data_IF_065115300123
#
_entry.id   IF_065115300123
#
_cell.length_a   1.000
_cell.length_b   1.000
_cell.length_c   1.000
_cell.angle_alpha   90.00
_cell.angle_beta   90.00
_cell.angle_gamma   90.00
#
_symmetry.space_group_name_H-M   'P 1'
#
loop_
_entity.id
_entity.type
_entity.pdbx_description
1 polymer ?
#
# COMPACT_ATOMS: atom_id res chain seq x y z
N UNK A 1 16.54 -9.97 18.15
CA UNK A 1 15.29 -8.95 18.29
C UNK A 1 16.22 -7.22 17.89
N UNK A 2 15.20 -6.65 17.40
CA UNK A 2 15.65 -5.52 17.28
C UNK A 2 14.95 -4.32 18.60
N UNK A 3 16.04 -3.42 18.81
CA UNK A 3 15.39 -2.15 20.02
C UNK A 3 14.51 -1.08 19.37
N UNK A 4 14.91 -1.54 18.17
CA UNK A 4 14.13 -0.18 17.38
C UNK A 4 13.77 -0.18 16.11
N UNK A 5 12.38 -0.98 15.00
CA UNK A 5 12.29 -1.14 14.25
C UNK A 5 11.64 0.92 13.46
N UNK A 6 12.09 1.65 12.07
CA UNK A 6 11.26 2.57 11.61
C UNK A 6 10.35 1.13 11.21
N UNK A 7 8.93 1.58 10.72
CA UNK A 7 8.27 1.02 9.46
C UNK A 7 7.99 1.75 8.69
N UNK A 8 7.91 2.54 7.14
CA UNK A 8 7.72 3.54 6.71
C UNK A 8 6.59 3.01 5.48
N UNK A 9 5.27 3.77 6.16
CA UNK A 9 4.30 3.39 4.97
C UNK A 9 4.13 4.07 3.72
N UNK A 10 3.64 3.93 2.87
CA UNK A 10 3.70 4.27 1.60
C UNK A 10 2.35 4.39 0.90
N UNK A 11 2.19 3.46 0.09
CA UNK A 11 0.90 2.36 -0.43
C UNK A 11 0.09 1.76 0.45
N UNK A 12 0.34 1.61 1.62
CA UNK A 12 -0.53 0.71 2.35
C UNK A 12 -0.71 1.06 3.71
N UNK A 13 -1.61 2.26 3.73
CA UNK A 13 -2.03 3.46 4.85
C UNK A 13 -3.67 2.36 5.84
N UNK A 14 -2.44 1.52 6.32
CA UNK A 14 -3.50 0.58 7.15
C UNK A 14 -2.85 -0.08 8.35
N UNK A 15 -3.51 -0.75 9.47
CA UNK A 15 -2.60 -1.51 10.75
C UNK A 15 -2.92 -2.72 10.83
N UNK A 16 -4.49 -3.12 10.42
CA UNK A 16 -4.61 -4.44 10.21
C UNK A 16 -4.30 -5.26 8.84
N UNK A 17 -3.71 -6.46 8.72
CA UNK A 17 -3.51 -7.24 7.55
C UNK A 17 -2.31 -6.68 6.60
N UNK A 18 -1.68 -6.16 7.50
CA UNK A 18 -0.36 -5.53 6.72
C UNK A 18 1.23 -5.85 7.36
N UNK A 19 1.58 -6.38 6.11
CA UNK A 19 2.57 -7.77 6.28
C UNK A 19 3.32 -7.26 7.01
N UNK A 20 4.26 -6.63 5.97
CA UNK A 20 5.80 -5.69 6.92
C UNK A 20 4.98 -4.96 8.36
N UNK A 21 4.47 -4.18 8.48
CA UNK A 21 4.01 -3.62 10.18
C UNK A 21 4.12 -4.64 11.02
N UNK A 22 2.84 -6.22 10.41
CA UNK A 22 2.98 -7.08 11.58
C UNK A 22 3.85 -7.88 11.99
N UNK A 23 5.20 -8.10 11.02
CA UNK A 23 6.56 -8.58 10.91
C UNK A 23 7.14 -7.99 11.75
N UNK A 24 7.58 -6.37 11.40
CA UNK A 24 8.32 -5.38 12.17
C UNK A 24 8.15 -5.19 13.79
N UNK A 25 6.85 -5.40 13.77
CA UNK A 25 5.81 -5.09 15.16
C UNK A 25 6.40 -6.70 16.02
N UNK A 26 6.90 -7.48 15.24
CA UNK A 26 7.01 -9.05 15.50
C UNK A 26 8.59 -9.08 16.11
N UNK A 27 9.29 -8.79 15.52
CA UNK A 27 10.64 -8.55 15.45
C UNK A 27 11.38 -7.28 16.23
N UNK A 28 10.86 -6.40 16.82
CA UNK A 28 11.47 -5.12 17.64
C UNK A 28 10.48 -4.94 18.68
N UNK A 29 11.32 -4.35 19.77
CA UNK A 29 10.88 -4.19 20.81
C UNK A 29 10.24 -3.16 19.87
N UNK A 30 10.04 -2.19 19.50
CA UNK A 30 9.55 -0.14 19.51
C UNK A 30 9.46 -0.43 18.31
N UNK A 31 8.33 0.04 17.49
CA UNK A 31 8.42 0.27 16.18
C UNK A 31 7.23 1.90 16.10
N UNK A 32 8.58 2.59 15.08
CA UNK A 32 8.38 3.76 14.68
C UNK A 32 7.61 4.09 13.67
N UNK A 33 6.11 3.98 13.31
CA UNK A 33 5.41 4.37 12.35
C UNK A 33 5.13 5.79 11.90
N UNK A 34 6.21 5.91 10.21
CA UNK A 34 6.16 6.68 9.84
C UNK A 34 6.13 6.82 8.61
N UNK A 35 5.39 8.35 7.93
CA UNK A 35 5.33 8.43 6.65
C UNK A 35 6.11 9.99 5.85
N UNK A 36 6.94 9.81 4.94
CA UNK A 36 7.57 10.84 4.20
C UNK A 36 6.89 11.34 3.16
N UNK A 37 6.64 12.55 3.29
CA UNK A 37 6.44 13.30 1.87
C UNK A 37 7.94 13.80 1.08
N UNK A 38 7.69 13.53 0.27
CA UNK A 38 8.67 13.56 -0.62
C UNK A 38 8.73 14.25 -1.74
N UNK A 39 9.86 15.13 -2.33
CA UNK A 39 9.18 16.39 -3.38
C UNK A 39 8.67 16.28 -4.61
N UNK A 40 9.03 14.60 -5.20
CA UNK A 40 8.19 13.87 -5.93
C UNK A 40 6.62 13.93 -6.01
N UNK A 41 6.60 13.42 -4.65
CA UNK A 41 5.13 13.70 -4.36
C UNK A 41 4.11 14.52 -4.25
N UNK A 42 5.00 15.84 -3.76
CA UNK A 42 4.30 17.09 -3.21
C UNK A 42 4.11 18.54 -4.65
N UNK A 43 5.61 18.32 -4.78
CA UNK A 43 5.92 19.65 -5.81
C UNK A 43 5.81 19.39 -7.34
N UNK A 44 6.92 18.60 -7.48
CA UNK A 44 7.02 18.55 -9.49
C UNK A 44 6.70 17.52 -9.73
N UNK A 45 5.16 17.07 -10.11
CA UNK A 45 4.82 15.60 -10.38
C UNK A 45 3.95 15.97 -11.39
N UNK A 46 4.51 16.14 -12.65
CA UNK A 46 3.11 16.23 -14.20
C UNK A 46 2.27 15.21 -14.10
N UNK A 47 1.99 14.09 -12.91
CA UNK A 47 1.18 13.51 -12.92
C UNK A 47 0.30 13.35 -11.67
N UNK A 48 0.33 14.99 -11.03
CA UNK A 48 -0.17 15.27 -9.43
C UNK A 48 -1.64 15.92 -9.91
N UNK A 49 -2.22 14.66 -9.13
CA UNK A 49 -3.61 14.88 -9.28
C UNK A 49 -4.02 15.07 -7.45
N UNK A 50 -4.55 16.35 -7.32
CA UNK A 50 -5.27 16.97 -6.10
C UNK A 50 -6.16 16.43 -5.55
N UNK A 51 -7.22 15.29 -6.32
CA UNK A 51 -7.98 14.39 -6.09
C UNK A 51 -7.36 13.19 -5.35
N UNK A 52 -6.29 12.66 -5.91
CA UNK A 52 -5.15 11.58 -5.52
C UNK A 52 -4.59 12.06 -4.12
N UNK A 53 -4.03 13.23 -3.65
CA UNK A 53 -3.57 13.54 -2.84
C UNK A 53 -4.36 14.19 -1.23
N UNK A 54 -5.78 14.56 -1.82
CA UNK A 54 -6.82 14.58 -0.96
C UNK A 54 -7.15 12.97 -0.39
N UNK A 55 -7.44 12.60 -0.91
CA UNK A 55 -7.57 10.91 -0.83
C UNK A 55 -6.28 10.06 0.27
N UNK A 56 -5.34 10.45 -0.20
CA UNK A 56 -4.15 9.99 0.79
C UNK A 56 -3.80 11.11 2.37
N UNK A 57 -4.32 11.94 1.86
CA UNK A 57 -4.26 13.04 3.34
C UNK A 57 -5.20 12.62 4.17
N UNK A 58 -6.28 12.18 3.72
CA UNK A 58 -7.61 11.36 4.68
C UNK A 58 -7.45 9.96 5.20
N UNK A 59 -6.75 9.35 4.18
CA UNK A 59 -6.23 8.01 4.76
C UNK A 59 -4.79 8.28 5.63
N UNK A 60 -4.11 9.22 5.48
CA UNK A 60 -2.92 9.46 6.67
C UNK A 60 -3.81 9.75 8.35
N UNK A 61 -4.69 10.62 7.75
CA UNK A 61 -5.41 11.07 9.11
C UNK A 61 -6.38 10.05 9.62
N UNK A 62 -7.15 9.26 9.07
CA UNK A 62 -7.70 7.71 9.20
C UNK A 62 -6.57 7.00 10.06
N UNK A 63 -5.33 6.88 9.70
CA UNK A 63 -4.45 5.91 9.88
C UNK A 63 -3.91 6.39 11.65
N UNK A 64 -3.25 7.84 11.81
CA UNK A 64 -3.24 8.75 12.49
C UNK A 64 -4.02 8.07 13.72
N UNK A 65 -5.81 8.18 13.44
CA UNK A 65 -6.22 7.93 14.68
C UNK A 65 -6.47 6.75 15.12
N UNK A 66 -6.32 5.41 14.02
CA UNK A 66 -6.23 4.03 13.91
C UNK A 66 -4.87 3.80 15.19
N UNK A 67 -3.73 4.55 14.86
CA UNK A 67 -2.35 4.09 15.40
C UNK A 67 -3.01 4.80 16.72
N UNK A 68 -3.70 6.09 17.15
CA UNK A 68 -3.85 6.31 18.52
C UNK A 68 -5.11 5.95 19.26
N UNK A 69 -5.52 5.10 18.89
CA UNK A 69 -6.37 3.87 19.39
C UNK A 69 -5.55 2.95 20.04
N UNK A 70 -4.63 2.37 19.49
CA UNK A 70 -3.32 1.44 19.78
C UNK A 70 -2.40 1.90 20.44
N UNK A 71 -2.66 2.94 21.06
CA UNK A 71 -1.65 3.54 21.74
C UNK A 71 0.15 4.40 20.88
N UNK A 72 -0.42 4.37 19.33
CA UNK A 72 0.95 4.48 18.83
C UNK A 72 0.90 6.35 18.57
N UNK A 73 1.66 6.55 17.48
CA UNK A 73 1.59 8.13 16.58
C UNK A 73 2.06 7.79 15.46
N UNK A 74 1.75 8.34 14.35
CA UNK A 74 2.24 8.50 13.33
C UNK A 74 2.99 9.59 12.87
N UNK A 75 4.30 9.35 12.41
CA UNK A 75 5.26 10.60 12.53
C UNK A 75 5.56 10.73 11.23
N UNK A 76 5.32 12.18 10.90
CA UNK A 76 5.31 13.02 9.27
C UNK A 76 6.65 13.45 9.73
N UNK A 77 7.33 12.97 8.37
CA UNK A 77 8.35 13.96 7.54
C UNK A 77 8.22 14.00 6.61
N UNK A 78 9.17 15.35 6.16
CA UNK A 78 9.31 15.93 4.29
C UNK A 78 10.90 15.76 4.18
N UNK A 79 10.69 15.41 2.58
CA UNK A 79 12.01 15.35 2.15
C UNK A 79 12.53 14.40 1.12
N UNK A 80 13.83 13.88 1.05
CA UNK A 80 14.11 12.89 0.34
C UNK A 80 13.90 11.39 1.33
N UNK A 81 13.32 10.06 0.92
CA UNK A 81 13.48 8.95 2.02
C UNK A 81 14.84 8.59 2.78
N UNK A 82 15.95 8.62 1.76
CA UNK A 82 17.09 8.24 2.11
C UNK A 82 17.74 9.24 2.71
N UNK A 83 17.50 10.09 3.22
CA UNK A 83 18.02 11.68 3.94
C UNK A 83 17.66 11.20 5.28
N UNK A 84 15.96 11.06 4.88
CA UNK A 84 15.24 11.13 6.20
C UNK A 84 15.68 9.87 7.25
N UNK A 85 15.61 8.61 6.26
CA UNK A 85 15.73 7.40 7.17
C UNK A 85 17.79 7.22 7.66
N UNK A 86 18.44 8.03 7.41
CA UNK A 86 19.19 8.24 7.52
C UNK A 86 19.42 9.14 9.03
N UNK A 87 18.79 10.14 8.89
CA UNK A 87 18.69 10.51 10.02
C UNK A 87 17.85 10.46 11.28
N UNK A 88 16.88 9.60 10.82
CA UNK A 88 16.22 8.77 11.82
C UNK A 88 17.34 7.41 12.76
N UNK A 89 18.27 6.63 11.83
CA UNK A 89 19.16 6.40 11.90
C UNK A 89 19.98 6.40 13.10
N UNK A 90 20.33 7.55 13.09
CA UNK A 90 21.22 8.44 13.43
C UNK A 90 20.92 9.00 15.21
N UNK A 91 19.95 9.95 14.80
CA UNK A 91 18.86 10.51 15.98
C UNK A 91 18.04 9.53 16.83
N UNK A 92 17.41 8.61 16.06
CA UNK A 92 16.75 7.75 16.87
C UNK A 92 17.06 6.53 16.84
N UNK A 93 18.46 5.53 17.34
CA UNK A 93 19.26 4.62 17.03
C UNK A 93 18.30 3.68 16.76
N UNK A 94 17.76 3.34 15.00
CA UNK A 94 17.21 2.62 14.93
C UNK A 94 18.11 1.90 14.01
N UNK A 95 17.76 0.49 14.55
CA UNK A 95 18.23 -0.76 14.24
C UNK A 95 17.71 -1.49 13.02
N UNK A 96 16.94 -1.04 12.68
CA UNK A 96 15.98 -2.10 11.69
C UNK A 96 15.11 -1.13 11.05
N UNK A 97 15.03 -0.99 9.20
CA UNK A 97 14.28 -0.71 8.90
C UNK A 97 13.38 -1.49 8.12
N UNK A 98 11.76 -1.37 7.89
CA UNK A 98 10.88 -1.98 7.13
C UNK A 98 10.07 -1.43 5.89
N UNK A 99 9.58 -2.18 5.25
CA UNK A 99 8.62 -1.38 4.28
C UNK A 99 7.59 -3.19 3.09
N UNK A 100 6.67 -2.55 2.63
CA UNK A 100 6.14 -2.97 1.85
C UNK A 100 6.91 -2.82 0.55
N UNK A 101 6.62 -4.05 -0.27
CA UNK A 101 7.32 -3.54 -1.54
C UNK A 101 6.11 -2.94 -2.46
N UNK A 102 6.61 -2.08 -3.48
CA UNK A 102 6.32 -1.00 -4.09
C UNK A 102 6.84 -1.63 -5.44
N UNK A 103 5.93 -1.65 -6.69
CA UNK A 103 6.37 -2.24 -7.89
C UNK A 103 7.04 -0.52 -9.01
N UNK A 104 6.75 0.11 -8.87
CA UNK A 104 6.59 1.48 -9.68
C UNK A 104 8.37 1.98 -9.96
N UNK A 105 8.87 1.98 -10.95
CA UNK A 105 10.10 2.74 -10.83
C UNK A 105 10.78 3.23 -9.90
N UNK A 106 10.16 4.35 -10.00
CA UNK A 106 9.94 5.27 -8.85
C UNK A 106 10.29 4.75 -7.64
N UNK A 107 9.32 3.81 -6.83
CA UNK A 107 9.67 3.25 -5.62
C UNK A 107 11.01 2.07 -5.75
N UNK A 108 11.10 1.75 -6.84
CA UNK A 108 12.54 0.88 -6.74
C UNK A 108 13.77 1.31 -6.28
N UNK A 109 13.71 2.40 -7.29
CA UNK A 109 14.82 3.52 -6.99
C UNK A 109 15.11 4.28 -5.91
N UNK A 110 13.57 4.36 -5.03
CA UNK A 110 14.11 4.79 -3.58
C UNK A 110 14.34 3.81 -2.37
N UNK A 111 13.83 2.84 -2.92
CA UNK A 111 13.92 1.35 -2.24
C UNK A 111 15.40 1.05 -2.28
N UNK A 112 16.00 1.34 -3.18
CA UNK A 112 17.36 0.93 -3.37
C UNK A 112 18.08 1.76 -2.56
N UNK A 113 17.88 3.19 -2.41
CA UNK A 113 18.71 4.20 -2.00
C UNK A 113 18.88 4.34 -0.08
N UNK A 114 17.62 3.86 -0.10
CA UNK A 114 16.98 3.47 1.74
C UNK A 114 17.79 2.32 1.65
N UNK A 115 17.94 1.39 1.01
CA UNK A 115 18.57 -0.44 1.29
C UNK A 115 19.93 0.29 1.45
N UNK A 116 20.87 1.10 0.40
CA UNK A 116 22.21 1.89 0.54
C UNK A 116 22.47 2.13 1.89
N UNK A 117 21.63 3.10 2.52
CA UNK A 117 21.91 3.36 3.65
C UNK A 117 21.78 2.59 4.37
N UNK A 118 21.01 1.95 4.71
CA UNK A 118 20.88 0.66 6.00
C UNK A 118 22.52 0.03 5.91
N UNK A 119 22.97 -0.49 4.35
CA UNK A 119 23.89 -1.34 4.64
C UNK A 119 25.35 0.22 5.26
N UNK A 120 24.85 1.08 4.23
CA UNK A 120 26.24 1.67 5.26
C UNK A 120 25.96 1.97 6.51
N UNK A 121 25.18 2.02 7.42
CA UNK A 121 24.71 1.77 8.66
C UNK A 121 25.32 0.33 9.20
N UNK A 122 25.17 -0.28 8.85
CA UNK A 122 24.57 -1.38 9.25
C UNK A 122 24.08 -2.06 10.26
N UNK A 123 22.81 -1.56 9.45
CA UNK A 123 21.37 -1.92 9.98
C UNK A 123 20.72 -2.85 9.18
N UNK A 124 19.52 -3.60 10.05
CA UNK A 124 18.43 -4.17 9.11
C UNK A 124 17.65 -3.67 8.23
N UNK A 125 17.51 -4.31 7.23
CA UNK A 125 16.63 -3.79 6.20
C UNK A 125 15.58 -4.63 5.21
N UNK A 126 14.42 -4.84 5.80
CA UNK A 126 13.27 -5.68 5.07
C UNK A 126 12.01 -5.01 4.25
N UNK A 127 12.36 -6.06 3.66
CA UNK A 127 11.21 -5.69 2.29
C UNK A 127 10.40 -6.93 2.10
N UNK A 128 8.75 -6.62 2.52
CA UNK A 128 7.50 -7.36 2.61
C UNK A 128 6.48 -7.51 1.40
N UNK A 129 6.09 -8.52 0.67
CA UNK A 129 4.95 -8.01 -0.13
C UNK A 129 3.87 -8.15 0.11
N UNK A 130 2.79 -7.30 -0.04
CA UNK A 130 1.24 -7.17 0.91
C UNK A 130 0.47 -6.65 0.02
N UNK A 131 0.72 -6.41 -1.38
CA UNK A 131 0.25 -5.34 -2.23
C UNK A 131 -0.64 -6.17 -3.37
N UNK A 132 -0.53 -7.10 -3.19
CA UNK A 132 -1.14 -8.19 -4.50
C UNK A 132 -1.80 -9.50 -3.84
N UNK A 133 -2.31 -10.00 -4.06
CA UNK A 133 -3.16 -11.87 -3.57
C UNK A 133 -1.93 -12.64 -4.10
N UNK A 134 -1.14 -12.52 -4.89
CA UNK A 134 0.00 -13.57 -5.36
C UNK A 134 1.79 -12.69 -5.17
N UNK A 135 2.85 -12.97 -5.05
CA UNK A 135 4.22 -12.54 -5.49
C UNK A 135 4.37 -12.50 -6.44
N UNK A 136 4.15 -11.73 -7.60
CA UNK A 136 4.85 -11.51 -9.24
C UNK A 136 5.45 -13.05 -9.71
N UNK A 137 6.21 -13.17 -8.93
CA UNK A 137 7.13 -14.75 -8.70
C UNK A 137 6.48 -16.27 -8.56
N UNK A 138 6.08 -15.92 -7.94
CA UNK A 138 4.68 -16.87 -7.67
C UNK A 138 4.02 -17.57 -9.01
N UNK A 139 3.74 -16.49 -9.30
CA UNK A 139 3.00 -16.80 -10.86
C UNK A 139 3.50 -16.88 -12.00
N UNK A 140 4.25 -17.53 -12.72
CA UNK A 140 5.36 -17.80 -14.03
C UNK A 140 4.78 -19.14 -14.71
N UNK A 141 5.45 -18.89 -16.23
CA UNK A 141 5.07 -20.33 -17.09
C UNK A 141 5.67 -21.48 -16.53
N UNK A 142 6.07 -22.25 -16.82
CA UNK A 142 7.19 -23.63 -16.90
C UNK A 142 8.41 -23.24 -16.74
N UNK A 143 8.81 -22.24 -17.90
CA UNK A 143 9.71 -21.85 -18.65
C UNK A 143 10.34 -20.38 -17.67
N UNK A 144 10.00 -20.08 -16.66
CA UNK A 144 9.76 -19.34 -15.63
C UNK A 144 9.52 -18.18 -15.96
N UNK A 145 9.35 -17.97 -17.33
CA UNK A 145 8.77 -15.97 -17.67
C UNK A 145 7.23 -16.02 -17.26
N UNK A 146 7.29 -14.12 -17.37
CA UNK A 146 5.93 -13.94 -16.96
C UNK A 146 5.03 -14.58 -18.32
N UNK A 147 3.73 -14.26 -17.83
CA UNK A 147 2.39 -14.38 -18.08
C UNK A 147 2.34 -13.12 -18.85
N UNK A 148 2.09 -12.63 -20.20
CA UNK A 148 1.57 -11.67 -21.13
C UNK A 148 0.27 -11.59 -21.76
N UNK A 149 -0.34 -12.49 -21.06
CA UNK A 149 -1.72 -12.60 -21.41
C UNK A 149 -2.45 -12.80 -20.49
N UNK A 150 -3.96 -12.19 -20.21
CA UNK A 150 -4.85 -12.65 -19.00
C UNK A 150 -5.41 -13.90 -18.60
N UNK A 151 -6.02 -14.12 -19.47
CA UNK A 151 -6.77 -15.58 -19.12
C UNK A 151 -5.87 -16.77 -18.87
N UNK A 152 -4.88 -17.37 -19.58
CA UNK A 152 -3.27 -17.47 -18.81
C UNK A 152 -2.76 -17.87 -17.86
N UNK A 153 -2.43 -16.77 -17.36
CA UNK A 153 -2.13 -15.70 -16.02
C UNK A 153 -3.58 -16.21 -14.98
N UNK A 154 -4.66 -16.03 -15.29
CA UNK A 154 -5.72 -16.13 -14.49
C UNK A 154 -6.24 -17.29 -14.30
N UNK A 155 -6.09 -18.03 -15.18
CA UNK A 155 -5.94 -20.11 -14.86
C UNK A 155 -5.04 -20.34 -14.00
N UNK A 156 -3.55 -19.86 -13.79
CA UNK A 156 -2.51 -20.10 -13.24
C UNK A 156 -2.76 -19.98 -11.47
N UNK A 157 -3.16 -18.45 -11.47
CA UNK A 157 -3.07 -17.65 -10.08
C UNK A 157 -4.23 -17.57 -9.46
N UNK A 158 -5.37 -18.08 -9.92
CA UNK A 158 -6.59 -18.65 -9.30
C UNK A 158 -6.52 -19.89 -8.50
N UNK A 159 -5.53 -21.12 -9.09
CA UNK A 159 -5.29 -22.12 -8.36
C UNK A 159 -4.34 -22.24 -6.81
N UNK A 160 -3.93 -21.06 -6.92
CA UNK A 160 -2.82 -20.58 -5.35
C UNK A 160 -3.80 -20.05 -4.29
N UNK A 161 -3.54 -20.25 -3.15
CA UNK A 161 -4.81 -20.33 -2.06
C UNK A 161 -4.30 -18.75 -1.68
N UNK A 162 -5.76 -18.05 -1.73
CA UNK A 162 -5.60 -16.97 -1.07
C UNK A 162 -5.19 -16.80 0.26
N UNK A 163 -3.99 -16.07 1.42
CA UNK A 163 -4.02 -15.95 2.61
C UNK A 163 -5.11 -14.91 3.16
N UNK A 164 -6.03 -15.89 4.28
CA UNK A 164 -6.72 -14.91 4.99
C UNK A 164 -5.98 -14.05 5.79
N UNK A 165 -6.93 -12.52 5.73
CA UNK A 165 -6.53 -11.24 6.39
C UNK A 165 -6.32 -11.82 8.01
N UNK A 166 -5.12 -11.01 8.36
CA UNK A 166 -4.92 -11.06 9.57
C UNK A 166 -5.49 -9.88 10.70
N UNK A 167 -5.49 -10.30 11.90
CA UNK A 167 -5.75 -8.95 12.55
C UNK A 167 -4.55 -8.61 13.18
N UNK A 168 -3.52 -7.54 13.70
CA UNK A 168 -3.01 -6.88 13.69
C UNK A 168 -3.02 -6.49 15.41
N UNK A 169 -2.97 -7.04 16.43
CA UNK A 169 -3.11 -7.33 18.15
C UNK A 169 -1.59 -6.87 18.65
N UNK A 170 -0.85 -6.94 18.26
CA UNK A 170 0.68 -6.02 18.88
C UNK A 170 0.72 -4.71 18.92
N UNK A 171 1.36 -3.62 19.75
CA UNK A 171 0.90 -2.45 19.92
C UNK A 171 1.72 -1.60 20.80
N UNK A 172 3.55 -2.17 20.23
CA UNK A 172 4.43 -2.06 21.12
C UNK A 172 5.23 -0.77 19.40
N UNK A 173 4.32 0.33 19.39
CA UNK A 173 4.29 1.62 18.66
C UNK A 173 5.48 2.37 19.95
N UNK A 174 6.16 3.02 18.66
CA UNK A 174 6.73 4.37 19.33
C UNK A 174 5.69 5.77 19.44
N UNK A 175 6.03 6.50 21.10
CA UNK A 175 5.35 7.22 21.41
C UNK A 175 5.75 8.73 21.65
N UNK A 176 7.60 8.32 21.83
CA UNK A 176 8.01 9.99 22.46
C UNK A 176 8.02 10.78 21.04
N UNK A 177 8.50 11.98 21.23
CA UNK A 177 8.92 12.98 20.93
C UNK A 177 9.38 13.04 19.51
N UNK A 178 9.97 13.30 18.21
CA UNK A 178 11.21 13.63 17.12
C UNK A 178 10.99 14.33 16.83
N UNK A 179 11.93 15.82 17.66
CA UNK A 179 11.87 16.56 17.07
C UNK A 179 11.84 17.48 16.38
N UNK A 180 12.19 16.46 15.03
CA UNK A 180 12.41 16.70 13.42
C UNK A 180 11.44 16.33 12.77
N UNK A 181 10.05 15.85 13.02
CA UNK A 181 9.56 15.39 12.64
C UNK A 181 7.55 16.39 12.58
N UNK A 182 6.97 16.28 11.33
CA UNK A 182 6.38 17.63 11.44
C UNK A 182 4.91 17.43 12.13
N UNK A 183 4.59 18.44 12.39
CA UNK A 183 3.72 18.46 13.51
C UNK A 183 2.05 18.02 12.89
N UNK A 184 2.06 18.54 11.56
CA UNK A 184 1.04 18.16 10.76
C UNK A 184 1.50 18.04 9.22
N UNK A 185 0.45 18.00 8.29
CA UNK A 185 0.61 17.90 6.96
C UNK A 185 1.74 18.78 6.33
N UNK A 186 2.91 19.17 5.67
CA UNK A 186 2.84 20.08 4.97
C UNK A 186 2.62 20.46 3.60
N UNK A 187 1.46 19.63 2.86
CA UNK A 187 0.36 20.18 2.18
C UNK A 187 -1.44 20.29 2.96
N UNK A 188 -1.88 21.73 2.19
CA UNK A 188 -2.78 22.03 2.78
C UNK A 188 -3.79 21.99 1.28
N UNK A 189 -5.12 21.30 1.47
CA UNK A 189 -5.77 21.10 0.29
C UNK A 189 -7.21 21.03 0.69
N UNK A 190 -8.28 22.04 0.27
CA UNK A 190 -9.51 22.71 0.26
C UNK A 190 -10.06 21.54 -0.18
N UNK A 191 -11.20 20.56 0.21
CA UNK A 191 -11.97 19.24 -0.16
C UNK A 191 -12.07 19.83 -1.63
N UNK A 192 -11.98 18.83 -2.00
CA UNK A 192 -12.53 19.13 -4.01
C UNK A 192 -14.15 18.59 -3.55
N UNK A 193 -15.58 18.98 -4.14
CA UNK A 193 -16.64 18.04 -3.80
C UNK A 193 -16.46 17.34 -5.46
N UNK A 194 -17.40 16.52 -4.86
CA UNK A 194 -17.26 14.65 -5.60
C UNK A 194 -15.92 14.16 -5.79
N UNK A 195 -15.36 13.81 -4.79
CA UNK A 195 -14.05 13.16 -4.06
C UNK A 195 -14.77 12.21 -3.39
N UNK A 196 -14.03 10.98 -3.83
CA UNK A 196 -14.14 9.87 -2.77
C UNK A 196 -13.43 9.85 -1.57
N UNK A 197 -14.36 10.29 -0.15
CA UNK A 197 -13.57 10.37 0.89
C UNK A 197 -12.32 9.05 0.86
N UNK A 198 -11.13 9.12 1.73
CA UNK A 198 -10.05 8.62 2.04
C UNK A 198 -10.33 7.76 3.31
N UNK A 199 -9.49 7.00 3.66
CA UNK A 199 -9.36 6.41 4.63
C UNK A 199 -9.93 4.98 4.71
N UNK A 200 -9.42 3.99 6.05
CA UNK A 200 -9.61 2.51 5.81
C UNK A 200 -11.37 2.31 6.37
N UNK A 201 -12.12 3.45 6.86
CA UNK A 201 -13.05 3.29 7.51
C UNK A 201 -14.21 3.51 6.65
N UNK A 202 -13.63 4.44 5.59
CA UNK A 202 -14.67 4.18 4.05
C UNK A 202 -14.78 3.03 3.20
N UNK A 203 -13.74 2.19 3.42
CA UNK A 203 -13.59 1.40 2.28
C UNK A 203 -13.88 0.49 3.07
N UNK A 204 -14.41 -0.27 4.07
CA UNK A 204 -15.01 -0.85 5.20
C UNK A 204 -16.42 -0.37 4.93
N UNK A 205 -17.31 0.39 4.68
CA UNK A 205 -18.09 0.88 4.52
C UNK A 205 -18.74 0.02 2.90
N UNK A 206 -18.02 0.18 1.68
CA UNK A 206 -18.02 -0.33 0.85
C UNK A 206 -17.96 -2.29 1.44
N UNK A 207 -16.85 -3.00 1.62
CA UNK A 207 -17.15 -3.85 1.56
C UNK A 207 -18.37 -4.84 2.35
N UNK A 208 -18.91 -3.77 3.34
CA UNK A 208 -19.97 -4.09 3.91
C UNK A 208 -21.30 -4.23 3.23
N UNK A 209 -21.15 -3.45 2.22
CA UNK A 209 -22.54 -3.25 1.34
C UNK A 209 -22.04 -4.34 -0.21
N UNK A 210 -21.37 -5.02 -0.32
CA UNK A 210 -21.04 -5.63 -1.55
C UNK A 210 -22.30 -6.58 -2.13
N UNK A 211 -23.32 -6.85 -1.28
CA UNK A 211 -24.31 -7.27 -1.59
C UNK A 211 -24.90 -6.57 -3.31
N UNK A 212 -24.93 -5.24 -3.04
CA UNK A 212 -25.53 -4.37 -4.02
C UNK A 212 -25.06 -4.58 -5.79
N UNK A 213 -23.93 -5.43 -5.35
CA UNK A 213 -23.11 -5.27 -6.64
C UNK A 213 -23.15 -6.91 -7.46
N UNK A 214 -24.00 -7.69 -6.88
CA UNK A 214 -24.52 -8.96 -7.20
C UNK A 214 -24.37 -8.82 -8.57
N UNK A 215 -24.88 -8.24 -9.39
CA UNK A 215 -25.40 -8.04 -11.24
C UNK A 215 -23.84 -6.51 -11.33
N UNK A 216 -22.70 -7.04 -11.24
CA UNK A 216 -21.79 -6.28 -11.62
C UNK A 216 -21.39 -6.44 -13.28
N UNK A 217 -21.45 -7.81 -13.34
CA UNK A 217 -20.90 -7.83 -14.97
C UNK A 217 -21.62 -7.61 -15.30
N UNK A 218 -23.01 -7.37 -15.42
CA UNK A 218 -23.97 -6.74 -16.34
C UNK A 218 -24.09 -5.97 -16.13
N UNK A 219 -24.11 -4.73 -15.55
CA UNK A 219 -24.57 -3.29 -15.11
C UNK A 219 -22.94 -2.72 -14.96
N UNK A 220 -21.69 -2.95 -14.99
CA UNK A 220 -20.74 -1.94 -14.90
C UNK A 220 -20.46 -1.12 -15.78
N UNK A 221 -20.81 -1.87 -16.79
CA UNK A 221 -20.34 -1.07 -18.22
C UNK A 221 -21.46 0.12 -18.89
N UNK A 222 -22.21 -0.11 -18.08
CA UNK A 222 -23.39 0.92 -18.68
C UNK A 222 -23.17 2.22 -17.28
N UNK A 223 -22.62 3.22 -17.93
CA UNK A 223 -22.24 4.91 -17.48
C UNK A 223 -23.11 5.29 -16.24
N UNK A 224 -24.49 5.05 -17.08
CA UNK A 224 -25.28 6.31 -16.26
C UNK A 224 -25.93 4.94 -14.87
N UNK A 225 -25.27 4.32 -14.53
CA UNK A 225 -25.75 3.15 -13.27
C UNK A 225 -24.45 3.45 -12.32
N UNK A 226 -24.63 3.89 -11.49
CA UNK A 226 -23.72 3.90 -10.51
C UNK A 226 -23.52 2.33 -9.73
N UNK A 227 -22.91 1.47 -10.88
CA UNK A 227 -23.08 0.02 -10.85
C UNK A 227 -21.45 -0.44 -10.33
N UNK A 228 -20.73 0.76 -9.82
CA UNK A 228 -19.24 0.15 -9.53
C UNK A 228 -18.90 0.18 -8.00
N UNK A 229 -18.13 -0.55 -7.58
CA UNK A 229 -17.62 -0.42 -6.50
C UNK A 229 -16.90 0.72 -5.98
N UNK A 230 -16.13 1.38 -6.69
CA UNK A 230 -14.89 2.36 -6.17
C UNK A 230 -13.94 2.19 -5.65
N UNK A 231 -13.96 0.58 -5.73
CA UNK A 231 -12.91 0.52 -4.82
C UNK A 231 -11.06 0.27 -4.81
N UNK A 232 -10.85 0.81 -6.11
CA UNK A 232 -9.97 0.83 -6.73
C UNK A 232 -8.76 2.34 -5.91
N UNK A 233 -9.41 3.36 -5.68
CA UNK A 233 -7.97 4.38 -4.73
C UNK A 233 -8.23 3.63 -3.36
N UNK A 234 -8.86 2.48 -2.97
CA UNK A 234 -8.75 2.34 -1.71
C UNK A 234 -7.60 1.09 -1.87
N UNK A 235 -7.81 0.54 -2.89
CA UNK A 235 -6.88 -0.55 -3.05
C UNK A 235 -5.40 0.28 -3.98
N UNK A 236 -5.32 1.29 -4.34
CA UNK A 236 -4.44 2.50 -4.66
C UNK A 236 -2.94 2.50 -3.64
N UNK A 237 -4.23 2.88 -2.45
CA UNK A 237 -3.39 3.23 -0.99
C UNK A 237 -3.48 2.43 0.10
N UNK A 238 -4.05 1.13 -0.06
CA UNK A 238 -4.17 -0.11 0.53
C UNK A 238 -4.58 0.07 1.72
N UNK A 239 -5.33 0.98 2.02
CA UNK A 239 -6.04 1.44 3.15
C UNK A 239 -7.00 0.30 3.63
N UNK A 240 -7.76 -0.82 2.69
CA UNK A 240 -7.73 -1.90 2.86
C UNK A 240 -7.10 -2.81 1.96
N UNK A 241 -6.90 -4.05 2.68
CA UNK A 241 -5.79 -4.94 2.04
C UNK A 241 -6.64 -5.66 0.89
N UNK A 242 -5.47 -6.24 0.03
CA UNK A 242 -6.22 -7.23 -1.36
C UNK A 242 -7.40 -8.38 -0.90
N UNK A 243 -6.40 -8.98 0.60
CA UNK A 243 -6.85 -10.05 1.10
C UNK A 243 -8.48 -10.03 1.84
N UNK A 244 -8.43 -9.28 2.68
CA UNK A 244 -9.61 -8.17 3.20
C UNK A 244 -11.00 -8.27 1.69
N UNK A 245 -10.45 -7.31 0.72
CA UNK A 245 -11.56 -7.20 -0.09
C UNK A 245 -11.61 -8.86 -0.99
N UNK A 246 -10.89 -9.50 -1.11
CA UNK A 246 -11.07 -10.81 -1.71
C UNK A 246 -11.76 -11.62 -0.85
N UNK A 247 -11.50 -11.85 0.39
CA UNK A 247 -12.39 -12.42 1.46
C UNK A 247 -13.78 -11.90 1.77
N UNK A 248 -13.97 -10.31 1.64
CA UNK A 248 -15.47 -10.04 1.58
C UNK A 248 -15.92 -10.06 0.47
N UNK A 249 -15.39 -10.42 -0.78
CA UNK A 249 -16.11 -10.41 -1.85
C UNK A 249 -16.54 -12.25 -1.77
N UNK A 250 -15.92 -13.30 -1.69
CA UNK A 250 -16.04 -14.45 -1.53
C UNK A 250 -16.81 -14.67 -1.06
N UNK A 251 -17.11 -14.06 0.48
CA UNK A 251 -18.11 -14.28 1.48
C UNK A 251 -19.75 -13.44 1.23
N UNK A 252 -19.92 -12.36 0.77
CA UNK A 252 -20.76 -11.87 0.34
C UNK A 252 -21.55 -12.04 -1.28
N UNK A 253 -20.36 -12.69 -2.39
CA UNK A 253 -20.80 -12.56 -3.62
C UNK A 253 -20.48 -14.29 -4.19
N UNK A 254 -19.64 -14.72 -3.49
CA UNK A 254 -19.33 -16.11 -3.73
C UNK A 254 -17.54 -16.07 -4.75
N UNK A 255 -16.96 -16.72 -4.69
CA UNK A 255 -15.88 -17.31 -5.10
C UNK A 255 -15.55 -16.77 -6.60
N UNK A 256 -16.62 -17.06 -7.57
CA UNK A 256 -16.55 -16.77 -9.07
C UNK A 256 -17.32 -15.76 -9.52
N UNK A 257 -17.34 -14.56 -8.33
CA UNK A 257 -17.92 -13.47 -8.71
C UNK A 257 -16.60 -12.68 -9.63
N UNK A 258 -17.41 -11.71 -10.85
CA UNK A 258 -16.74 -10.99 -11.66
C UNK A 258 -15.57 -9.90 -10.67
N UNK A 259 -15.76 -9.79 -9.73
CA UNK A 259 -15.42 -8.58 -8.86
C UNK A 259 -14.11 -9.55 -8.29
N UNK A 260 -13.66 -11.14 -8.27
CA UNK A 260 -12.88 -11.82 -7.79
C UNK A 260 -11.42 -11.58 -8.75
N UNK A 261 -12.34 -11.74 -10.53
CA UNK A 261 -11.47 -11.66 -11.52
C UNK A 261 -10.82 -9.78 -11.75
N UNK A 262 -11.51 -9.25 -11.16
CA UNK A 262 -10.97 -7.78 -11.50
C UNK A 262 -9.62 -7.16 -10.23
N UNK A 263 -9.78 -8.32 -9.03
CA UNK A 263 -8.47 -8.26 -8.38
C UNK A 263 -7.15 -8.64 -9.07
N UNK A 264 -7.47 -10.06 -10.02
CA UNK A 264 -6.55 -10.61 -10.54
C UNK A 264 -6.21 -10.27 -11.84
N UNK A 265 -6.88 -9.20 -12.60
CA UNK A 265 -6.94 -8.15 -13.69
C UNK A 265 -5.80 -6.92 -13.20
N UNK A 266 -5.61 -6.59 -11.89
CA UNK A 266 -5.09 -5.65 -11.03
C UNK A 266 -3.69 -6.20 -10.32
N UNK A 267 -3.57 -7.18 -10.15
CA UNK A 267 -2.22 -7.84 -9.65
C UNK A 267 -1.29 -8.43 -11.53
N UNK A 268 -2.72 -8.85 -12.06
CA UNK A 268 -1.52 -8.93 -13.87
C UNK A 268 -0.91 -7.77 -14.41
N UNK A 269 -1.70 -6.85 -14.26
CA UNK A 269 -0.91 -5.41 -14.96
C UNK A 269 0.51 -4.94 -13.73
N UNK A 270 0.38 -5.85 -12.43
CA UNK A 270 1.36 -5.42 -11.53
C UNK A 270 2.88 -6.40 -12.32
N UNK A 271 2.24 -7.46 -12.45
CA UNK A 271 3.32 -8.76 -12.69
C UNK A 271 3.54 -7.89 -14.29
N UNK A 272 2.81 -7.82 -15.12
CA UNK A 272 3.69 -6.83 -16.33
C UNK A 272 4.75 -6.06 -16.09
N UNK A 273 4.16 -5.42 -15.14
CA UNK A 273 4.95 -4.10 -14.83
C UNK A 273 6.64 -4.54 -14.37
N UNK A 274 6.26 -5.73 -13.42
CA UNK A 274 7.87 -5.87 -12.78
C UNK A 274 8.46 -6.41 -13.63
N UNK A 275 8.40 -7.40 -15.06
CA UNK A 275 8.82 -8.47 -15.79
C UNK A 275 9.34 -7.62 -17.07
N UNK A 276 8.67 -6.47 -17.34
CA UNK A 276 8.47 -5.71 -18.65
C UNK A 276 9.12 -4.63 -18.46
N UNK A 277 10.40 -4.75 -18.61
CA UNK A 277 11.35 -3.86 -18.59
C UNK A 277 11.18 -2.61 -19.24
N UNK A 278 11.21 -2.91 -20.96
CA UNK A 278 10.24 -2.44 -22.05
C UNK A 278 9.23 -1.02 -21.92
N UNK A 279 8.50 -1.67 -21.28
CA UNK A 279 7.24 -0.86 -20.84
C UNK A 279 7.47 1.06 -20.14
N UNK A 280 8.70 0.70 -19.70
CA UNK A 280 9.23 1.50 -18.84
C UNK A 280 10.20 2.66 -19.30
N UNK A 281 10.38 2.65 -20.63
CA UNK A 281 11.08 3.01 -21.77
C UNK A 281 10.12 4.00 -23.11
N UNK A 282 8.96 3.37 -22.68
CA UNK A 282 7.88 3.94 -23.52
C UNK A 282 6.78 5.42 -22.74
N UNK A 283 7.41 5.95 -21.27
CA UNK A 283 6.43 6.97 -21.27
C UNK A 283 4.90 6.89 -20.83
N UNK A 284 4.38 5.31 -20.42
CA UNK A 284 3.66 5.29 -19.74
C UNK A 284 3.75 5.58 -18.34
N UNK A 285 4.36 6.20 -17.60
CA UNK A 285 3.90 6.82 -16.01
C UNK A 285 2.57 6.97 -15.74
N UNK A 286 1.83 5.68 -14.77
CA UNK A 286 1.01 5.77 -14.04
C UNK A 286 0.53 6.97 -13.02
N UNK A 287 0.24 8.26 -13.13
CA UNK A 287 0.13 9.33 -11.79
C UNK A 287 0.23 8.03 -10.48
N UNK A 288 0.78 8.92 -10.03
CA UNK A 288 1.00 8.40 -8.34
C UNK A 288 -0.28 9.14 -7.45
#
# INVERSE_FOLDING_TARGET
>A
MFERCLFLFRRDLRLEDNTGLESALSYAKTVIAAFIFTPEQIEHNLFRSERCLQFMLESLADLQEQLKQKGGKLYLFEGESDKIVHKCIQELKVDAVAINRDYTPYSLQRDHKIQQVCQKAKIHFSVFDDALLHRPEDVLKSDGRPYSIFTPYFRQASKLPVQAPKRCEKRNYFHGSIPFALSHSPIDISSIPGTLKGGRSEGLKILKHLSHYQRYAKDRDIPAMEATTHLSPYLKFNVCSIREVYAAICRELGPHHELIRSLYWRDFFFCDRVFCSACFQGGFQIAV
#
